data_IF_130070486892
#
_entry.id   IF_130070486892
#
_cell.length_a   1.000
_cell.length_b   1.000
_cell.length_c   1.000
_cell.angle_alpha   90.00
_cell.angle_beta   90.00
_cell.angle_gamma   90.00
#
_symmetry.space_group_name_H-M   'P 1'
#
loop_
_entity.id
_entity.type
_entity.pdbx_description
1 polymer ?
#
# COMPACT_ATOMS: atom_id res chain seq x y z
N UNK A 1 3.33 23.00 10.40
CA UNK A 1 3.09 21.89 9.80
C UNK A 1 1.54 21.40 10.19
N UNK A 2 0.68 21.12 9.64
CA UNK A 2 -0.83 20.86 10.05
C UNK A 2 -0.44 18.95 10.35
N UNK A 3 -0.36 18.62 11.31
CA UNK A 3 -0.24 16.97 11.53
C UNK A 3 -2.47 16.83 11.40
N UNK A 4 -2.55 15.93 10.15
CA UNK A 4 -3.70 15.76 10.03
C UNK A 4 -4.39 14.74 11.49
N UNK A 5 -5.24 15.06 12.00
CA UNK A 5 -5.76 14.45 12.96
C UNK A 5 -7.28 13.52 12.58
N UNK A 6 -6.52 12.66 11.16
CA UNK A 6 -6.95 11.75 10.89
C UNK A 6 -6.81 10.11 11.51
N UNK A 7 -7.96 9.89 12.49
CA UNK A 7 -7.27 8.37 12.84
C UNK A 7 -6.63 7.51 11.75
N UNK A 8 -5.13 7.26 12.00
CA UNK A 8 -4.53 6.63 11.02
C UNK A 8 -4.67 5.53 11.22
N UNK A 9 -5.75 4.58 10.11
CA UNK A 9 -5.50 3.13 10.57
C UNK A 9 -4.28 1.99 10.59
N UNK A 10 -4.98 0.96 10.87
CA UNK A 10 -4.32 -0.34 12.24
C UNK A 10 -3.13 -0.27 11.18
N UNK A 11 -3.64 -0.48 9.76
CA UNK A 11 -2.35 -1.04 8.78
C UNK A 11 -1.26 0.26 8.07
N UNK A 12 -1.75 1.44 7.71
CA UNK A 12 -1.19 2.62 7.43
C UNK A 12 -0.22 2.87 9.02
N UNK A 13 -0.57 2.44 10.13
CA UNK A 13 0.49 2.48 11.26
C UNK A 13 1.66 1.34 11.35
N UNK A 14 1.62 0.34 10.79
CA UNK A 14 1.93 -0.88 11.19
C UNK A 14 3.48 -0.79 9.66
N UNK A 15 2.70 -0.38 8.71
CA UNK A 15 3.67 -0.10 7.68
C UNK A 15 4.28 1.31 7.30
N UNK A 16 3.76 2.38 8.27
CA UNK A 16 4.92 3.23 8.75
C UNK A 16 6.15 2.87 9.76
N UNK A 17 5.35 2.20 10.80
CA UNK A 17 6.49 1.31 11.44
C UNK A 17 7.27 0.57 11.08
N UNK A 18 7.00 -0.30 10.07
CA UNK A 18 8.26 -1.09 9.42
C UNK A 18 9.33 -0.21 8.76
N UNK A 19 8.75 1.07 8.31
CA UNK A 19 9.69 1.93 7.50
C UNK A 19 10.18 3.28 8.14
N UNK A 20 9.99 3.18 9.60
CA UNK A 20 9.95 3.89 10.46
C UNK A 20 11.82 3.97 10.84
N UNK A 21 12.60 5.06 10.82
CA UNK A 21 14.30 5.34 10.37
C UNK A 21 14.38 6.39 11.69
N UNK A 22 15.45 6.31 12.27
CA UNK A 22 15.54 7.59 13.12
C UNK A 22 15.87 8.54 12.59
N UNK A 23 15.33 9.45 12.67
CA UNK A 23 15.93 11.12 11.98
C UNK A 23 16.26 11.69 13.21
N UNK A 24 16.77 12.47 13.07
CA UNK A 24 17.44 13.58 14.27
C UNK A 24 17.53 13.15 15.88
N UNK A 25 16.76 12.78 16.91
CA UNK A 25 17.04 12.79 18.97
C UNK A 25 16.37 11.36 18.88
N UNK A 26 17.04 10.41 19.45
CA UNK A 26 16.62 9.23 20.28
C UNK A 26 14.96 9.39 20.89
N UNK A 27 15.25 10.49 21.50
CA UNK A 27 13.68 10.62 21.94
C UNK A 27 12.82 10.93 21.10
N UNK A 28 12.62 11.37 19.95
CA UNK A 28 12.07 11.66 19.14
C UNK A 28 11.34 10.39 18.25
N UNK A 29 12.76 9.61 18.06
CA UNK A 29 12.34 8.06 17.67
C UNK A 29 11.56 7.19 18.33
N UNK A 30 11.80 7.75 19.68
CA UNK A 30 10.92 6.61 20.47
C UNK A 30 10.11 6.96 21.05
N UNK A 31 9.48 8.48 20.85
CA UNK A 31 8.08 9.06 20.97
C UNK A 31 7.30 8.59 19.23
N UNK A 32 7.57 8.25 18.94
CA UNK A 32 7.30 8.35 17.23
C UNK A 32 6.75 6.94 17.32
N UNK A 33 8.32 5.82 17.62
CA UNK A 33 7.63 4.34 17.48
C UNK A 33 6.27 3.59 18.34
N UNK A 34 6.56 4.59 20.00
CA UNK A 34 5.51 3.89 20.71
C UNK A 34 4.06 4.02 19.63
N UNK A 35 3.78 5.68 19.53
CA UNK A 35 2.72 6.08 18.90
C UNK A 35 2.39 5.44 17.77
N UNK A 36 3.10 4.88 17.13
CA UNK A 36 3.08 3.89 16.10
C UNK A 36 2.53 2.75 16.46
N UNK A 37 3.18 1.89 17.65
CA UNK A 37 2.72 0.72 18.01
C UNK A 37 1.86 0.69 19.14
N UNK A 38 1.68 2.01 19.51
CA UNK A 38 0.21 1.89 19.88
C UNK A 38 -1.33 1.45 19.28
N UNK A 39 -1.26 1.45 17.67
CA UNK A 39 -2.28 1.36 17.05
C UNK A 39 -2.29 0.28 16.26
N UNK A 40 -1.25 -0.65 16.09
CA UNK A 40 -1.17 -1.86 15.44
C UNK A 40 -1.36 -3.03 16.26
N UNK A 41 -2.22 -3.95 15.97
CA UNK A 41 -2.20 -5.32 16.97
C UNK A 41 -1.58 -6.55 15.81
N UNK A 42 -1.39 -7.66 15.76
CA UNK A 42 -0.64 -8.72 15.85
C UNK A 42 -1.01 -8.93 14.13
N UNK A 43 -2.32 -8.85 13.85
CA UNK A 43 -3.20 -8.82 12.54
C UNK A 43 -2.91 -8.11 11.72
N UNK A 44 -2.55 -6.44 11.87
CA UNK A 44 -2.64 -5.63 11.13
C UNK A 44 -1.03 -5.48 10.89
N UNK A 45 0.13 -5.92 11.68
CA UNK A 45 1.20 -6.13 11.49
C UNK A 45 2.17 -7.61 10.43
N UNK A 46 1.19 -8.09 10.72
CA UNK A 46 1.42 -9.42 9.59
C UNK A 46 0.87 -9.20 8.64
N UNK A 47 -0.19 -8.33 8.64
CA UNK A 47 -0.73 -8.04 7.19
C UNK A 47 0.71 -6.60 6.10
N UNK A 48 0.94 -6.00 7.18
CA UNK A 48 1.87 -4.88 6.65
C UNK A 48 3.18 -5.67 6.11
N UNK A 49 3.43 -6.95 6.74
CA UNK A 49 4.28 -7.75 6.25
C UNK A 49 4.40 -7.89 4.71
N UNK A 50 3.34 -8.04 4.34
CA UNK A 50 2.71 -8.95 3.01
C UNK A 50 2.72 -7.91 2.51
N UNK A 51 2.10 -6.57 2.70
CA UNK A 51 2.30 -5.57 1.87
C UNK A 51 3.31 -5.11 1.90
N UNK A 52 4.10 -4.79 2.19
CA UNK A 52 5.77 -4.78 1.93
C UNK A 52 6.51 -5.23 1.23
N UNK A 53 6.21 -6.45 0.89
CA UNK A 53 6.38 -7.62 0.16
C UNK A 53 6.29 -7.71 -1.06
N UNK A 54 5.26 -6.98 -1.13
CA UNK A 54 4.23 -7.12 -2.77
C UNK A 54 5.26 -5.72 -3.79
N UNK A 55 5.06 -6.07 -5.11
CA UNK A 55 5.67 -5.45 -6.09
C UNK A 55 5.04 -3.99 -6.19
N UNK A 56 6.05 -2.99 -6.23
CA UNK A 56 5.60 -1.69 -6.35
C UNK A 56 4.32 -0.98 -6.98
N UNK A 57 3.71 -1.64 -8.34
CA UNK A 57 2.70 -1.51 -8.98
C UNK A 57 1.40 -2.29 -7.99
N UNK A 58 1.28 -3.37 -7.18
CA UNK A 58 0.64 -3.95 -6.72
C UNK A 58 0.33 -2.95 -5.23
N UNK A 59 1.21 -2.45 -4.96
CA UNK A 59 1.00 -1.93 -3.41
C UNK A 59 0.39 -0.22 -3.38
N UNK A 60 0.31 0.38 -4.91
CA UNK A 60 0.02 1.33 -5.47
C UNK A 60 -1.74 1.09 -6.49
N UNK A 61 -2.21 0.00 -6.62
CA UNK A 61 -2.74 -0.29 -6.94
C UNK A 61 -3.99 -0.51 -5.50
N UNK A 62 -3.22 -1.17 -4.75
CA UNK A 62 -4.52 -1.62 -3.52
C UNK A 62 -4.38 -0.31 -2.81
N UNK A 63 -3.65 1.10 -3.10
CA UNK A 63 -3.64 1.99 -2.14
C UNK A 63 -4.92 2.75 -2.86
N UNK A 64 -5.13 2.62 -3.73
CA UNK A 64 -6.18 3.51 -4.93
C UNK A 64 -7.54 2.53 -5.11
N UNK A 65 -7.49 1.79 -4.15
CA UNK A 65 -8.81 1.12 -3.64
C UNK A 65 -9.39 1.36 -2.65
N UNK A 66 -8.97 2.17 -1.90
CA UNK A 66 -9.19 2.79 -0.87
C UNK A 66 -8.25 2.27 0.37
N UNK A 67 -9.13 2.12 1.66
CA UNK A 67 -8.68 1.31 2.77
C UNK A 67 -7.64 0.02 2.61
N UNK A 68 -6.51 0.19 2.76
CA UNK A 68 -5.95 -1.23 2.97
C UNK A 68 -6.71 -2.07 4.16
N UNK A 69 -6.64 -3.71 3.71
CA UNK A 69 -6.97 -4.53 4.39
C UNK A 69 -6.29 -4.70 5.59
N UNK A 70 -6.70 -4.89 6.92
CA UNK A 70 -6.32 -5.06 7.85
C UNK A 70 -5.70 -6.61 8.11
N UNK A 71 -6.03 -7.29 7.17
CA UNK A 71 -5.80 -8.76 7.16
C UNK A 71 -4.50 -9.24 5.77
N UNK A 72 -4.02 -10.11 6.23
CA UNK A 72 -3.20 -10.74 5.05
C UNK A 72 -3.61 -11.32 3.85
N UNK A 73 -4.95 -12.15 4.16
CA UNK A 73 -5.61 -13.25 3.42
C UNK A 73 -6.57 -12.02 1.94
N UNK A 74 -6.99 -11.31 3.24
CA UNK A 74 -7.69 -9.71 2.75
C UNK A 74 -7.20 -9.17 1.42
N UNK A 75 -5.42 -9.07 1.96
CA UNK A 75 -4.94 -8.35 1.41
C UNK A 75 -4.16 -9.10 -0.19
N UNK A 76 -4.26 -10.56 -0.02
CA UNK A 76 -3.60 -11.62 -0.96
C UNK A 76 -5.02 -11.50 -2.35
N UNK A 77 -5.83 -11.53 -1.47
CA UNK A 77 -7.26 -11.80 -2.38
C UNK A 77 -7.35 -10.10 -3.15
N UNK A 78 -7.21 -9.18 -2.46
CA UNK A 78 -7.19 -8.02 -3.21
C UNK A 78 -6.10 -7.81 -4.25
N UNK A 79 -4.77 -8.11 -3.56
CA UNK A 79 -3.66 -7.93 -4.85
C UNK A 79 -3.51 -9.10 -6.16
N UNK A 80 -4.10 -10.02 -5.54
CA UNK A 80 -5.10 -10.73 -7.37
C UNK A 80 -5.65 -9.91 -7.86
N UNK A 81 -7.00 -9.41 -7.23
CA UNK A 81 -7.99 -8.58 -8.07
C UNK A 81 -7.46 -7.79 -8.76
N UNK A 82 -6.21 -6.75 -8.15
CA UNK A 82 -5.55 -5.38 -8.74
C UNK A 82 -4.56 -6.16 -9.90
N UNK A 83 -4.03 -7.39 -9.43
CA UNK A 83 -3.03 -7.70 -10.74
C UNK A 83 -4.34 -8.40 -11.92
N UNK A 84 -4.97 -8.60 -12.20
CA UNK A 84 -6.12 -9.17 -13.13
C UNK A 84 -5.94 -7.82 -13.75
N UNK A 85 -6.91 -7.00 -12.91
CA UNK A 85 -7.34 -5.16 -13.79
C UNK A 85 -5.85 -4.79 -14.33
N UNK A 86 -4.75 -5.13 -13.85
CA UNK A 86 -3.62 -4.40 -14.30
C UNK A 86 -3.09 -4.89 -15.82
N UNK A 87 -3.52 -6.22 -15.57
CA UNK A 87 -3.25 -7.43 -17.06
C UNK A 87 -3.96 -7.01 -17.71
N UNK A 88 -5.31 -6.62 -17.50
CA UNK A 88 -6.43 -6.48 -18.59
C UNK A 88 -6.26 -4.83 -19.11
N UNK A 89 -5.76 -3.76 -18.45
CA UNK A 89 -5.37 -2.61 -18.94
C UNK A 89 -4.25 -2.40 -19.58
N UNK A 90 -3.73 -3.69 -18.95
CA UNK A 90 -2.27 -3.63 -20.41
C UNK A 90 -2.25 -4.21 -21.31
N UNK A 91 -3.28 -5.03 -21.79
CA UNK A 91 -4.04 -5.69 -23.18
C UNK A 91 -4.78 -4.53 -23.60
N UNK A 92 -5.80 -3.84 -23.18
CA UNK A 92 -6.32 -2.96 -23.69
C UNK A 92 -5.41 -1.94 -24.60
N UNK A 93 -4.29 -1.54 -24.28
CA UNK A 93 -3.53 -0.29 -24.53
C UNK A 93 -2.69 -0.63 -25.22
N UNK A 94 -2.31 -2.02 -25.45
CA UNK A 94 -1.45 -2.55 -26.39
C UNK A 94 -2.87 -2.79 -28.18
N UNK A 95 -3.69 -2.87 -27.37
CA UNK A 95 -4.73 -3.29 -28.73
C UNK A 95 -5.27 -1.97 -29.53
N UNK A 96 -5.21 -1.16 -28.50
CA UNK A 96 -5.61 0.59 -29.20
C UNK A 96 -4.46 1.02 -29.61
N UNK A 97 -2.77 0.57 -29.30
CA UNK A 97 -1.94 1.20 -29.96
C UNK A 97 -1.48 0.23 -31.35
N UNK A 98 -1.90 -1.06 -31.20
CA UNK A 98 -1.56 -1.69 -32.65
C UNK A 98 -2.72 -1.23 -33.66
N UNK A 99 -4.14 -0.92 -33.04
CA UNK A 99 -6.09 -0.72 -33.61
C UNK A 99 -5.09 1.27 -34.22
N UNK A 100 -4.39 2.01 -33.63
CA UNK A 100 -3.96 3.28 -33.85
C UNK A 100 -2.98 3.65 -34.92
N UNK A 101 -2.23 2.34 -34.83
CA UNK A 101 -1.03 2.10 -35.85
C UNK A 101 -1.57 1.45 -37.34
N UNK A 102 -2.82 0.79 -37.11
CA UNK A 102 -2.85 0.10 -38.93
C UNK A 102 -4.23 1.56 -39.14
N UNK A 103 -4.53 1.76 -38.52
CA UNK A 103 -5.84 3.17 -39.09
C UNK A 103 -5.04 4.39 -39.18
N UNK A 104 -3.99 4.79 -38.80
CA UNK A 104 -3.03 5.62 -39.20
C UNK A 104 -3.61 6.87 -38.51
N UNK A 105 -3.27 7.40 -37.39
CA UNK A 105 -3.45 9.32 -37.60
C UNK A 105 -2.98 9.82 -38.35
#
# INVERSE_FOLDING_TARGET
MSASNEPLAGIEAAVRLQCLVQTGSAADYVSEFLKLRSKITRETFIASIFFIGLKKELQIGLRQLGELPDTWEKMAEKAIAVKRQLTEERRQNVDWAIVSAVVGA
#
